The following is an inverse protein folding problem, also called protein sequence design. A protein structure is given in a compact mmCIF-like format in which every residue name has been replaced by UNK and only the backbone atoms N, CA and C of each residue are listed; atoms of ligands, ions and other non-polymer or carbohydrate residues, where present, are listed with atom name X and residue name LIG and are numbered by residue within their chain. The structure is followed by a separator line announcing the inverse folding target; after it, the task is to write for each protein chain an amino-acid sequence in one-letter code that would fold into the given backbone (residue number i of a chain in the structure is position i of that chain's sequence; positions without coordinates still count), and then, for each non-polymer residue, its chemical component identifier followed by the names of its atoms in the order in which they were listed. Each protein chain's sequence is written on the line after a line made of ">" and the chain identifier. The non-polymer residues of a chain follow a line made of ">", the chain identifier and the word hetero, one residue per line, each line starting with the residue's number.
data_IF_897438300697
#
_entry.id   IF_897438300697
#
_cell.length_a   1.000
_cell.length_b   1.000
_cell.length_c   1.000
_cell.angle_alpha   90.00
_cell.angle_beta   90.00
_cell.angle_gamma   90.00
#
_symmetry.space_group_name_H-M   'P 1'
#
loop_
_entity.id
_entity.type
_entity.pdbx_description
1 polymer ?
#
# COMPACT_ATOMS: atom_id res chain seq x y z
N UNK A 1 14.94 -5.75 -1.46
CA UNK A 1 14.82 -6.84 -0.05
C UNK A 1 14.10 -7.95 -0.57
N UNK A 2 13.13 -7.98 -0.20
CA UNK A 2 12.13 -8.95 -0.17
C UNK A 2 12.09 -9.72 -2.04
N UNK A 3 12.46 -9.35 -2.68
CA UNK A 3 12.78 -9.34 -4.18
C UNK A 3 13.68 -10.29 -3.99
N UNK A 4 15.00 -9.48 -4.06
CA UNK A 4 16.31 -10.45 -3.47
C UNK A 4 15.98 -11.85 -2.66
N UNK A 5 15.76 -11.86 -1.90
CA UNK A 5 15.08 -12.60 -0.65
C UNK A 5 14.19 -13.73 -0.98
N UNK A 6 13.03 -13.55 -2.01
CA UNK A 6 12.76 -14.22 -2.82
C UNK A 6 13.49 -15.18 -3.98
N UNK A 7 14.33 -13.94 -5.12
CA UNK A 7 14.80 -14.86 -6.07
C UNK A 7 16.28 -16.44 -5.00
N UNK A 8 16.72 -15.85 -4.08
CA UNK A 8 17.83 -16.67 -3.14
C UNK A 8 16.82 -17.98 -2.90
N UNK A 9 15.55 -17.44 -2.24
CA UNK A 9 15.15 -18.84 -2.13
C UNK A 9 14.31 -20.00 -2.68
N UNK A 10 14.00 -19.43 -4.26
CA UNK A 10 13.76 -19.82 -5.43
C UNK A 10 14.81 -20.65 -6.23
N UNK A 11 16.41 -20.57 -5.90
CA UNK A 11 17.47 -20.68 -6.39
C UNK A 11 17.86 -21.66 -5.23
N UNK A 12 17.71 -21.60 -3.72
CA UNK A 12 17.73 -22.84 -3.05
C UNK A 12 16.83 -23.69 -3.05
N UNK A 13 15.44 -23.71 -4.02
CA UNK A 13 14.40 -24.45 -3.58
C UNK A 13 13.70 -24.68 -2.77
N UNK A 14 13.71 -23.19 -1.91
CA UNK A 14 12.77 -23.49 -0.80
C UNK A 14 11.08 -23.05 -1.58
N UNK A 15 11.21 -22.28 -1.97
CA UNK A 15 10.25 -21.89 -3.25
C UNK A 15 10.41 -22.24 -4.69
N UNK A 16 9.03 -22.68 -4.97
CA UNK A 16 8.23 -23.56 -6.35
C UNK A 16 8.97 -22.54 -7.96
N UNK A 17 9.34 -21.48 -7.25
CA UNK A 17 9.52 -20.47 -8.80
C UNK A 17 10.86 -20.13 -8.70
N UNK A 18 11.35 -20.44 -10.35
CA UNK A 18 12.41 -19.90 -11.17
C UNK A 18 12.90 -18.59 -10.41
N UNK A 19 14.04 -18.56 -10.00
CA UNK A 19 14.43 -17.24 -10.22
C UNK A 19 14.71 -16.42 -11.13
N UNK A 20 14.64 -16.44 -12.33
CA UNK A 20 14.79 -16.35 -13.14
C UNK A 20 13.23 -15.64 -13.68
N UNK A 21 11.94 -16.25 -13.41
CA UNK A 21 10.79 -15.64 -13.69
C UNK A 21 10.64 -14.61 -12.53
N UNK A 22 11.35 -14.52 -11.61
CA UNK A 22 11.40 -13.52 -10.32
C UNK A 22 12.03 -11.91 -11.19
N UNK A 23 13.24 -12.60 -11.74
CA UNK A 23 13.58 -11.09 -11.82
C UNK A 23 12.95 -10.78 -13.12
N UNK A 24 12.65 -11.45 -14.17
CA UNK A 24 12.13 -11.02 -15.46
C UNK A 24 10.50 -10.33 -15.19
N UNK A 25 9.45 -11.18 -13.72
CA UNK A 25 9.14 -9.84 -13.25
C UNK A 25 9.10 -8.57 -12.43
N UNK A 26 9.78 -8.93 -12.19
CA UNK A 26 10.35 -7.35 -11.73
C UNK A 26 10.71 -6.46 -12.70
N UNK A 27 11.35 -7.10 -12.88
CA UNK A 27 11.75 -6.14 -14.86
C UNK A 27 11.20 -5.74 -15.53
N UNK A 28 9.93 -6.85 -15.59
CA UNK A 28 8.98 -6.31 -16.38
C UNK A 28 7.72 -5.00 -15.96
N UNK A 29 7.57 -5.31 -14.62
CA UNK A 29 6.72 -4.34 -14.06
C UNK A 29 7.33 -3.01 -13.76
N UNK A 30 8.92 -2.99 -13.39
CA UNK A 30 9.49 -2.02 -13.58
C UNK A 30 9.20 -0.99 -14.96
N UNK A 31 9.54 -1.71 -16.02
CA UNK A 31 9.16 -1.39 -17.19
C UNK A 31 8.29 -0.09 -17.39
N UNK A 32 7.00 -1.64 -17.52
CA UNK A 32 5.93 -0.87 -17.51
C UNK A 32 4.90 0.04 -16.69
N UNK A 33 5.46 0.30 -14.85
CA UNK A 33 5.16 0.90 -14.39
C UNK A 33 6.13 2.58 -14.56
N UNK A 34 7.16 2.47 -15.28
CA UNK A 34 7.79 3.47 -15.88
C UNK A 34 7.72 4.17 -16.92
N UNK A 35 6.90 3.47 -17.78
CA UNK A 35 6.42 4.01 -19.31
C UNK A 35 5.59 4.60 -18.77
N UNK A 36 4.15 3.61 -18.27
CA UNK A 36 3.08 4.51 -17.97
C UNK A 36 3.03 5.78 -17.19
N UNK A 37 3.77 5.75 -15.77
CA UNK A 37 3.82 6.82 -15.46
C UNK A 37 4.31 8.21 -15.87
N UNK A 38 5.28 7.68 -17.10
CA UNK A 38 6.05 8.60 -17.60
C UNK A 38 5.01 9.51 -19.33
N UNK A 39 4.24 8.49 -19.04
CA UNK A 39 2.89 8.71 -20.54
C UNK A 39 1.93 9.43 -19.84
N UNK A 40 1.81 9.19 -18.24
CA UNK A 40 0.43 9.98 -17.52
C UNK A 40 0.62 11.33 -17.03
N UNK A 41 2.04 11.17 -16.93
CA UNK A 41 2.74 12.80 -16.62
C UNK A 41 2.71 13.66 -17.56
N UNK A 42 3.07 13.27 -18.68
CA UNK A 42 3.04 13.87 -20.13
C UNK A 42 1.34 14.49 -19.79
N UNK A 43 0.70 13.58 -20.05
CA UNK A 43 -0.75 13.38 -20.42
C UNK A 43 -1.51 14.45 -19.37
N UNK A 44 -1.28 14.52 -18.41
CA UNK A 44 -1.70 14.98 -17.02
C UNK A 44 -1.22 16.52 -16.95
N UNK A 45 0.18 16.94 -17.43
CA UNK A 45 0.93 17.64 -16.97
C UNK A 45 1.18 18.07 -15.68
N UNK A 46 1.57 16.63 -14.72
CA UNK A 46 1.74 16.21 -13.48
C UNK A 46 3.31 16.52 -13.30
N UNK A 47 3.44 16.74 -11.41
CA UNK A 47 4.46 16.72 -11.08
C UNK A 47 4.77 15.35 -10.85
N UNK A 48 6.06 14.68 -11.48
CA UNK A 48 6.31 13.74 -11.29
C UNK A 48 6.77 12.81 -9.46
N UNK A 49 6.66 11.92 -9.03
CA UNK A 49 7.19 11.47 -7.89
C UNK A 49 7.53 9.98 -8.27
N UNK A 50 8.86 10.43 -8.47
CA UNK A 50 9.76 8.68 -9.45
C UNK A 50 10.34 7.69 -8.19
N UNK A 51 10.22 7.66 -7.28
CA UNK A 51 10.37 6.92 -6.00
C UNK A 51 8.64 5.94 -6.07
N UNK A 52 7.78 6.40 -6.38
CA UNK A 52 6.52 6.13 -5.98
C UNK A 52 6.27 4.68 -7.07
N UNK A 53 6.90 5.27 -8.31
CA UNK A 53 6.43 4.02 -9.20
C UNK A 53 7.15 2.94 -9.20
N UNK A 54 8.25 2.91 -8.46
CA UNK A 54 8.82 1.76 -8.30
C UNK A 54 8.61 1.02 -7.39
N UNK A 55 8.53 1.78 -6.30
CA UNK A 55 7.22 1.02 -5.06
C UNK A 55 6.23 0.27 -5.24
N UNK A 56 5.07 0.90 -6.48
CA UNK A 56 3.98 0.32 -6.95
C UNK A 56 4.69 -0.92 -7.95
N UNK A 57 5.37 -0.64 -8.78
CA UNK A 57 5.98 -2.13 -9.73
C UNK A 57 6.53 -2.81 -8.73
N UNK A 58 7.41 -3.12 -7.41
CA UNK A 58 7.66 -4.04 -6.79
C UNK A 58 6.29 -4.69 -6.08
N UNK A 59 5.20 -4.29 -5.27
CA UNK A 59 4.33 -4.33 -5.06
C UNK A 59 3.80 -5.19 -5.82
N UNK A 60 3.06 -5.15 -6.85
CA UNK A 60 2.61 -5.59 -8.19
C UNK A 60 3.27 -6.76 -8.90
N UNK A 61 4.44 -7.01 -8.86
CA UNK A 61 5.65 -7.81 -8.89
C UNK A 61 5.44 -8.95 -7.26
N UNK A 62 5.49 -8.45 -6.75
CA UNK A 62 5.32 -9.06 -5.28
C UNK A 62 4.52 -10.09 -5.07
N UNK A 63 2.60 -9.74 -5.86
CA UNK A 63 1.50 -9.64 -5.73
C UNK A 63 0.30 -10.28 -6.52
N UNK A 64 1.10 -9.98 -7.94
CA UNK A 64 0.59 -10.25 -9.09
C UNK A 64 1.49 -11.87 -9.82
N UNK A 65 2.98 -11.68 -9.76
CA UNK A 65 3.20 -12.99 -10.37
C UNK A 65 3.91 -14.68 -9.79
N UNK A 66 4.97 -14.86 -9.91
CA UNK A 66 5.59 -14.37 -11.29
C UNK A 66 5.28 -14.97 -12.77
N UNK A 67 5.51 -13.98 -13.47
CA UNK A 67 5.22 -14.56 -15.11
C UNK A 67 5.38 -15.75 -15.52
N UNK A 68 4.76 -16.15 -15.49
CA UNK A 68 4.89 -18.10 -16.21
C UNK A 68 3.70 -17.71 -17.93
N UNK A 69 4.75 -17.67 -18.68
CA UNK A 69 3.68 -17.44 -20.52
C UNK A 69 2.85 -15.81 -20.60
N UNK A 70 2.61 -15.65 -21.54
CA UNK A 70 1.87 -14.56 -22.60
C UNK A 70 0.66 -14.13 -21.34
N UNK A 71 -0.36 -14.41 -20.55
CA UNK A 71 -1.56 -14.36 -19.77
C UNK A 71 -1.06 -13.45 -18.72
N UNK A 72 0.22 -14.18 -18.15
CA UNK A 72 0.86 -13.72 -16.74
C UNK A 72 1.07 -12.14 -17.23
N UNK A 73 1.76 -11.96 -18.05
CA UNK A 73 2.53 -10.66 -18.83
C UNK A 73 1.53 -9.52 -18.78
N UNK A 74 0.47 -10.05 -19.39
CA UNK A 74 -0.67 -9.27 -19.96
C UNK A 74 -1.70 -8.69 -18.67
N UNK A 75 -1.78 -9.53 -17.85
CA UNK A 75 -2.28 -9.02 -16.17
C UNK A 75 -1.11 -8.51 -15.60
N UNK A 76 -0.05 -8.44 -15.80
CA UNK A 76 0.63 -7.00 -15.14
C UNK A 76 1.14 -6.29 -15.72
N UNK A 77 1.12 -6.15 -17.15
CA UNK A 77 0.82 -4.82 -17.66
C UNK A 77 -0.25 -4.12 -17.77
N UNK A 78 -1.69 -4.49 -18.03
CA UNK A 78 -2.93 -3.77 -17.30
C UNK A 78 -2.98 -3.53 -16.20
N UNK A 79 -2.37 -4.29 -15.04
CA UNK A 79 -2.31 -3.59 -13.52
C UNK A 79 -1.77 -2.73 -13.46
N UNK A 80 0.21 -2.56 -14.23
CA UNK A 80 0.66 -1.57 -14.32
C UNK A 80 0.06 -0.14 -14.78
N UNK A 81 -0.25 -0.33 -15.80
CA UNK A 81 -1.11 0.78 -16.66
C UNK A 81 -2.35 1.44 -15.54
N UNK A 82 -3.41 0.67 -15.26
CA UNK A 82 -4.19 0.71 -14.53
C UNK A 82 -3.71 1.67 -13.05
N UNK A 83 -2.68 0.92 -12.49
CA UNK A 83 -2.19 1.64 -11.39
C UNK A 83 -2.15 3.05 -11.74
N UNK A 84 -0.95 2.86 -12.61
CA UNK A 84 -0.33 4.44 -12.98
C UNK A 84 -1.38 5.12 -13.29
N UNK A 85 -2.30 5.20 -13.87
CA UNK A 85 -3.54 5.62 -15.04
C UNK A 85 -4.10 6.20 -13.29
N UNK A 86 -4.56 5.43 -12.38
CA UNK A 86 -5.41 5.72 -11.23
C UNK A 86 -5.05 6.88 -10.05
N UNK A 87 -2.79 7.24 -10.31
CA UNK A 87 -2.62 8.36 -9.56
C UNK A 87 -3.14 9.60 -9.83
N UNK A 88 -3.49 9.76 -11.41
CA UNK A 88 -3.93 11.01 -12.32
C UNK A 88 -5.06 11.07 -12.48
N UNK A 89 -6.12 9.77 -12.67
CA UNK A 89 -7.30 10.05 -13.46
C UNK A 89 -8.48 9.67 -12.09
N UNK A 90 -8.16 8.72 -10.93
CA UNK A 90 -8.78 9.01 -9.76
C UNK A 90 -8.16 9.87 -8.71
N UNK A 91 -7.46 11.14 -8.87
CA UNK A 91 -7.06 11.51 -7.97
C UNK A 91 -8.19 13.40 -7.65
N UNK A 92 -7.91 13.27 -6.54
CA UNK A 92 -9.02 14.28 -5.64
C UNK A 92 -8.28 15.29 -5.10
N UNK A 93 -8.09 16.77 -5.38
CA UNK A 93 -7.56 17.86 -4.87
C UNK A 93 -5.39 17.51 -4.93
N UNK A 94 -5.12 16.77 -5.97
CA UNK A 94 -3.79 16.69 -5.96
C UNK A 94 -3.55 14.76 -5.25
N UNK A 95 -4.67 14.34 -4.64
CA UNK A 95 -4.57 13.20 -3.68
C UNK A 95 -4.75 11.98 -4.41
N UNK A 96 -4.34 10.98 -5.00
CA UNK A 96 -5.12 9.38 -5.24
C UNK A 96 -5.95 9.07 -4.00
N UNK A 97 -6.90 8.64 -4.47
CA UNK A 97 -8.02 8.34 -3.27
C UNK A 97 -7.65 6.87 -2.81
N UNK A 98 -7.39 6.06 -3.93
CA UNK A 98 -6.92 4.68 -4.17
C UNK A 98 -5.33 3.97 -3.76
N UNK A 99 -5.10 3.05 -3.16
CA UNK A 99 -3.81 2.47 -3.22
C UNK A 99 -3.94 1.52 -4.48
N UNK A 100 -2.73 2.67 -5.38
CA UNK A 100 -3.04 2.03 -6.95
C UNK A 100 -2.40 0.73 -7.59
N UNK A 101 -2.02 -0.16 -6.58
CA UNK A 101 -1.55 -1.29 -6.87
C UNK A 101 -2.59 -2.18 -7.10
N UNK A 102 -3.73 -2.10 -5.87
CA UNK A 102 -4.92 -2.52 -5.70
C UNK A 102 -6.06 -2.13 -6.84
N UNK A 103 -6.06 -1.26 -7.49
CA UNK A 103 -6.90 -0.47 -8.36
C UNK A 103 -6.28 -1.52 -9.32
N UNK A 104 -4.83 -1.70 -9.74
CA UNK A 104 -4.09 -2.23 -10.74
C UNK A 104 -4.63 -3.93 -10.91
N UNK A 105 -4.45 -4.47 -10.02
CA UNK A 105 -4.65 -5.98 -9.02
C UNK A 105 -6.29 -6.27 -10.03
N UNK A 106 -7.34 -5.63 -9.12
CA UNK A 106 -8.66 -5.86 -8.97
C UNK A 106 -8.84 -5.70 -10.52
N UNK A 107 -8.73 -4.58 -11.17
CA UNK A 107 -9.40 -4.26 -12.39
C UNK A 107 -8.45 -5.82 -13.39
N UNK A 108 -7.28 -6.13 -13.35
CA UNK A 108 -7.00 -7.49 -14.24
C UNK A 108 -7.61 -8.29 -13.73
N UNK A 109 -7.74 -8.56 -12.39
CA UNK A 109 -8.23 -9.68 -11.90
C UNK A 109 -10.19 -9.96 -12.51
N UNK A 110 -10.96 -8.55 -12.61
CA UNK A 110 -12.16 -8.32 -13.20
C UNK A 110 -12.23 -8.85 -14.65
N UNK A 111 -11.40 -8.01 -15.24
CA UNK A 111 -11.28 -8.30 -16.87
C UNK A 111 -10.63 -9.04 -17.33
N UNK A 112 -9.53 -10.01 -16.53
CA UNK A 112 -8.72 -11.12 -17.37
C UNK A 112 -9.11 -12.14 -16.54
N UNK A 113 -9.69 -12.11 -15.47
CA UNK A 113 -10.26 -13.59 -14.79
C UNK A 113 -8.87 -14.06 -13.75
N UNK A 114 -7.94 -13.08 -13.68
CA UNK A 114 -6.43 -13.15 -13.04
C UNK A 114 -5.99 -12.47 -12.08
N UNK A 115 -6.40 -12.34 -10.72
CA UNK A 115 -6.01 -11.05 -9.99
C UNK A 115 -4.64 -11.41 -9.43
N UNK A 116 -4.79 -11.32 -8.16
CA UNK A 116 -3.38 -11.29 -6.88
C UNK A 116 -2.93 -12.93 -7.18
N UNK A 117 -2.23 -13.43 -7.28
CA UNK A 117 -1.73 -15.21 -6.89
C UNK A 117 -1.02 -14.77 -5.83
N UNK A 118 -0.21 -14.31 -4.81
CA UNK A 118 -0.25 -13.60 -3.39
C UNK A 118 1.06 -14.92 -3.55
N UNK A 119 1.46 -15.41 -4.24
CA UNK A 119 2.56 -15.70 -4.08
C UNK A 119 3.98 -15.77 -3.27
N UNK A 120 4.16 -14.76 -2.85
CA UNK A 120 4.75 -14.03 -1.89
C UNK A 120 4.16 -15.07 -0.24
N UNK A 121 3.31 -15.43 -0.33
CA UNK A 121 2.66 -16.42 0.56
C UNK A 121 3.08 -17.50 1.11
N UNK A 122 4.64 -17.40 1.20
CA UNK A 122 4.96 -19.12 2.02
C UNK A 122 5.70 -18.72 3.06
N UNK A 123 5.94 -19.46 3.57
CA UNK A 123 6.52 -19.44 4.96
C UNK A 123 7.95 -18.69 5.51
N UNK A 124 8.53 -19.36 4.33
CA UNK A 124 10.07 -18.98 4.20
C UNK A 124 9.91 -17.57 3.75
N UNK A 125 9.03 -16.65 3.58
CA UNK A 125 8.92 -15.03 3.16
C UNK A 125 8.77 -14.45 4.59
N UNK A 126 8.15 -14.90 5.71
CA UNK A 126 7.55 -14.64 6.74
C UNK A 126 8.51 -13.73 7.77
N UNK A 127 9.94 -14.36 7.84
CA UNK A 127 10.82 -13.45 8.51
C UNK A 127 11.35 -12.05 8.06
N UNK A 128 11.57 -12.10 6.50
CA UNK A 128 11.68 -10.99 6.04
C UNK A 128 10.27 -9.62 5.38
N UNK A 129 9.38 -10.36 5.48
CA UNK A 129 8.03 -9.64 5.53
C UNK A 129 7.79 -9.05 6.63
N UNK A 130 8.00 -9.52 8.15
CA UNK A 130 8.24 -8.88 9.28
C UNK A 130 9.13 -8.10 9.50
N UNK A 131 10.41 -8.61 9.45
CA UNK A 131 11.29 -7.56 9.55
C UNK A 131 11.20 -6.31 8.69
N UNK A 132 11.19 -6.55 7.77
CA UNK A 132 10.97 -5.32 6.57
C UNK A 132 9.49 -4.45 6.54
N UNK A 133 9.12 -5.44 7.13
CA UNK A 133 7.91 -4.52 7.47
C UNK A 133 7.54 -3.99 8.77
N UNK A 134 7.87 -4.45 9.86
CA UNK A 134 8.53 -3.95 11.11
C UNK A 134 8.90 -2.22 10.88
N UNK A 135 10.14 -2.32 9.91
CA UNK A 135 11.21 -0.86 9.66
C UNK A 135 10.53 -0.34 9.13
N UNK A 136 9.40 -0.42 8.19
CA UNK A 136 8.34 0.41 7.34
C UNK A 136 7.61 1.00 8.38
N UNK A 137 7.04 0.33 8.54
CA UNK A 137 5.71 0.56 9.78
C UNK A 137 6.07 1.45 10.91
N UNK A 138 7.42 0.85 12.06
CA UNK A 138 8.27 2.17 12.54
C UNK A 138 8.80 3.53 11.86
N UNK A 139 9.30 3.27 10.86
CA UNK A 139 10.08 4.69 10.21
C UNK A 139 8.39 5.81 10.03
N UNK A 140 7.27 5.15 9.45
CA UNK A 140 6.15 5.64 8.79
C UNK A 140 5.04 6.05 10.20
N UNK A 141 5.54 5.93 11.74
CA UNK A 141 5.05 5.60 12.72
C UNK A 141 3.07 5.07 12.75
N UNK A 142 3.34 3.63 11.86
CA UNK A 142 1.93 3.12 12.00
C UNK A 142 1.75 1.55 12.11
N UNK A 143 3.12 1.74 13.58
CA UNK A 143 2.99 0.29 13.71
C UNK A 143 1.66 -0.22 14.61
N UNK A 144 0.89 0.59 15.37
CA UNK A 144 -0.13 0.46 16.07
C UNK A 144 -1.40 0.22 15.02
N UNK A 145 -1.30 0.71 13.99
CA UNK A 145 -2.22 0.62 12.48
C UNK A 145 -2.07 -0.93 12.11
N UNK A 146 -0.94 -1.29 11.99
CA UNK A 146 -0.81 -3.05 11.49
C UNK A 146 -1.21 -3.91 12.53
N UNK A 147 -0.40 -3.50 14.15
CA UNK A 147 -1.03 -4.55 14.72
C UNK A 147 -2.47 -4.87 15.08
N UNK A 148 -3.33 -3.94 15.04
CA UNK A 148 -5.26 -3.25 14.83
C UNK A 148 -5.38 -4.34 13.92
N UNK A 149 -4.93 -4.20 12.48
CA UNK A 149 -5.49 -4.88 11.35
C UNK A 149 -5.07 -6.58 11.80
N UNK A 150 -3.83 -7.08 12.05
CA UNK A 150 -3.77 -8.23 12.75
C UNK A 150 -4.02 -8.62 13.42
N UNK A 151 -4.20 -8.00 14.44
CA UNK A 151 -5.78 -8.65 15.73
C UNK A 151 -6.98 -8.58 15.66
N UNK A 152 -7.64 -7.50 14.39
CA UNK A 152 -8.74 -8.00 13.78
C UNK A 152 -9.05 -8.79 13.38
N UNK A 153 -8.07 -8.89 12.28
CA UNK A 153 -7.86 -9.87 11.07
C UNK A 153 -7.99 -11.77 11.82
N UNK A 154 -7.30 -11.75 12.79
CA UNK A 154 -6.83 -13.30 13.59
C UNK A 154 -8.34 -13.39 14.21
N UNK A 155 -9.02 -12.52 15.33
CA UNK A 155 -10.07 -12.66 15.73
C UNK A 155 -10.95 -12.64 14.88
N UNK A 156 -11.40 -12.00 13.48
CA UNK A 156 -11.94 -12.24 12.47
C UNK A 156 -12.37 -13.74 12.15
N UNK A 157 -11.53 -14.57 11.97
CA UNK A 157 -10.61 -15.67 11.40
C UNK A 157 -11.11 -17.00 11.96
N UNK A 158 -11.09 -16.39 13.22
CA UNK A 158 -10.88 -17.29 14.18
C UNK A 158 -12.74 -17.64 14.71
N UNK A 159 -13.27 -16.68 14.72
CA UNK A 159 -14.97 -16.54 14.90
C UNK A 159 -15.59 -17.36 13.82
N UNK A 160 -14.94 -17.12 12.44
CA UNK A 160 -15.62 -17.45 11.50
C UNK A 160 -15.62 -18.93 11.44
N UNK A 161 -13.82 -19.31 11.78
CA UNK A 161 -14.08 -20.68 11.51
C UNK A 161 -14.39 -21.67 13.30
N UNK A 162 -15.07 -20.90 13.68
CA UNK A 162 -15.97 -21.33 15.02
C UNK A 162 -15.02 -21.99 16.28
N UNK A 163 -14.09 -21.08 16.12
CA UNK A 163 -13.21 -21.57 16.69
C UNK A 163 -13.41 -20.67 18.33
N UNK A 164 -14.55 -21.62 19.38
CA UNK A 164 -14.09 -21.56 20.47
C UNK A 164 -12.73 -21.08 21.20
N UNK A 165 -13.47 -19.50 22.08
CA UNK A 165 -12.00 -19.23 22.94
C UNK A 165 -10.87 -20.38 23.46
N UNK A 166 -12.14 -21.53 23.92
CA UNK A 166 -11.55 -22.47 24.80
C UNK A 166 -11.31 -23.07 24.42
N UNK A 167 -10.51 -23.50 22.74
CA UNK A 167 -9.86 -24.37 22.18
C UNK A 167 -8.52 -23.63 21.90
N UNK A 168 -7.60 -23.64 22.81
CA UNK A 168 -6.26 -22.83 21.87
C UNK A 168 -5.70 -24.02 20.64
N UNK A 169 -5.63 -25.04 20.59
CA UNK A 169 -5.43 -25.68 19.41
C UNK A 169 -5.92 -25.50 18.35
N UNK A 170 -7.09 -25.55 18.18
CA UNK A 170 -8.02 -24.95 17.14
C UNK A 170 -7.61 -23.64 16.56
N UNK A 171 -7.26 -22.36 17.41
CA UNK A 171 -7.08 -21.06 17.40
C UNK A 171 -5.47 -21.47 16.71
N UNK A 172 -4.93 -22.02 17.24
CA UNK A 172 -3.13 -22.39 16.80
C UNK A 172 -3.28 -22.56 15.38
N UNK A 173 -4.36 -24.24 15.21
CA UNK A 173 -3.89 -24.77 13.54
C UNK A 173 -4.51 -23.71 12.85
N UNK A 174 -5.88 -22.55 13.33
CA UNK A 174 -6.28 -21.56 12.06
C UNK A 174 -4.78 -20.47 11.70
N UNK A 175 -4.13 -20.57 12.75
CA UNK A 175 -2.91 -19.32 12.73
C UNK A 175 -1.59 -19.53 12.35
N UNK A 176 -1.42 -20.90 11.99
CA UNK A 176 -0.40 -21.67 11.47
C UNK A 176 -0.54 -22.58 10.45
N UNK A 177 -2.28 -21.90 9.66
CA UNK A 177 -2.17 -22.06 7.96
C UNK A 177 -1.20 -20.89 7.14
N UNK A 178 -0.12 -20.93 7.32
CA UNK A 178 0.56 -20.00 6.37
C UNK A 178 0.24 -19.50 5.15
N UNK A 179 0.25 -20.47 4.49
CA UNK A 179 -0.30 -19.61 3.04
C UNK A 179 -1.35 -18.82 2.77
N UNK A 180 -2.42 -18.70 4.40
CA UNK A 180 -2.95 -17.74 4.14
C UNK A 180 -2.75 -16.40 5.21
N UNK A 181 -2.12 -16.93 5.93
CA UNK A 181 -1.76 -15.71 6.90
C UNK A 181 -0.63 -14.52 5.70
N UNK A 182 0.35 -15.26 5.28
CA UNK A 182 1.50 -14.37 5.17
C UNK A 182 1.15 -13.57 4.21
N UNK A 183 -0.08 -13.36 3.50
CA UNK A 183 -0.28 -12.49 2.37
C UNK A 183 -0.88 -11.39 3.05
N UNK A 184 -1.84 -11.42 4.55
CA UNK A 184 -2.22 -10.40 5.66
C UNK A 184 -1.32 -9.72 5.56
N UNK A 185 -0.32 -10.56 6.39
CA UNK A 185 0.97 -9.60 6.90
C UNK A 185 1.92 -8.92 5.72
N UNK A 186 2.28 -9.28 4.73
CA UNK A 186 2.16 -8.03 3.66
C UNK A 186 1.80 -7.56 3.38
N UNK A 187 0.66 -7.51 3.05
CA UNK A 187 -0.68 -6.72 2.83
C UNK A 187 -0.89 -5.15 4.23
N UNK A 188 -0.84 -6.09 5.54
CA UNK A 188 -0.66 -4.60 6.72
C UNK A 188 0.35 -3.83 6.64
N UNK A 189 2.23 -4.75 5.95
CA UNK A 189 2.63 -4.00 6.37
C UNK A 189 3.48 -3.31 5.08
N UNK A 190 3.01 -3.08 3.78
CA UNK A 190 3.03 -2.83 2.59
C UNK A 190 2.34 -1.53 2.25
N UNK A 191 0.57 -2.77 2.41
CA UNK A 191 -0.17 -2.04 1.22
C UNK A 191 -0.91 -0.97 1.78
N UNK A 192 -1.72 -1.32 3.54
CA UNK A 192 -3.10 -0.94 3.92
C UNK A 192 -1.99 0.30 4.81
N UNK A 193 -0.58 0.25 5.07
CA UNK A 193 -0.01 1.87 6.07
C UNK A 193 0.48 2.53 4.79
N UNK A 194 0.03 2.87 3.35
CA UNK A 194 0.28 3.63 2.53
C UNK A 194 -0.27 5.03 2.84
N UNK A 195 0.47 6.16 3.39
CA UNK A 195 -0.28 7.26 3.99
C UNK A 195 -1.20 8.29 3.55
N UNK A 196 -0.51 7.93 1.58
CA UNK A 196 -1.74 8.84 1.25
C UNK A 196 -3.33 8.75 1.06
N UNK A 197 -3.00 7.33 1.10
CA UNK A 197 -4.92 6.50 1.10
C UNK A 197 -5.14 6.14 2.49
N UNK A 198 -4.78 6.33 3.38
CA UNK A 198 -5.06 6.18 4.78
C UNK A 198 -4.87 7.29 5.87
N UNK A 199 -5.95 7.04 6.63
CA UNK A 199 -6.33 8.26 7.39
C UNK A 199 -5.02 9.17 8.12
N UNK A 200 -4.73 10.22 8.59
CA UNK A 200 -4.01 11.11 9.09
C UNK A 200 -3.82 11.01 10.73
N UNK A 201 -4.87 10.83 11.05
CA UNK A 201 -5.87 10.70 12.61
C UNK A 201 -5.23 9.74 13.02
N UNK A 202 -4.59 9.27 14.10
CA UNK A 202 -4.15 7.75 15.32
C UNK A 202 -5.52 6.96 15.13
N UNK A 203 -6.32 7.56 15.77
CA UNK A 203 -7.80 6.97 16.13
C UNK A 203 -8.43 6.68 14.98
N UNK A 204 -8.48 6.92 13.86
CA UNK A 204 -9.37 7.44 12.75
C UNK A 204 -8.53 6.10 12.17
N UNK A 205 -7.28 6.07 11.89
CA UNK A 205 -6.42 5.06 11.40
C UNK A 205 -6.75 3.30 12.04
N UNK A 206 -7.00 3.22 13.68
CA UNK A 206 -7.47 2.21 13.72
C UNK A 206 -8.99 1.55 13.18
N UNK A 207 -9.79 2.38 13.30
CA UNK A 207 -10.75 2.58 13.22
C UNK A 207 -11.28 1.73 11.40
N UNK A 208 -10.23 2.52 10.77
CA UNK A 208 -9.52 2.32 9.05
C UNK A 208 -9.34 0.34 9.22
N UNK A 209 -7.96 0.62 9.91
CA UNK A 209 -7.09 -1.15 10.27
C UNK A 209 -8.27 -2.14 10.40
N UNK A 210 -9.13 -1.86 11.17
CA UNK A 210 -10.29 -2.47 11.95
C UNK A 210 -11.74 -2.87 10.59
N UNK A 211 -12.04 -2.05 10.49
CA UNK A 211 -12.94 -1.87 8.82
C UNK A 211 -12.14 -3.31 7.64
N UNK A 212 -11.54 -2.33 7.43
CA UNK A 212 -10.28 -3.46 6.32
C UNK A 212 -10.05 -4.35 6.99
N UNK A 213 -9.73 -5.31 7.91
CA UNK A 213 -9.54 -5.88 8.31
C UNK A 213 -11.07 -7.11 8.18
N UNK A 214 -12.09 -6.51 9.20
CA UNK A 214 -13.39 -7.30 9.16
C UNK A 214 -13.54 -7.35 7.68
N UNK A 215 -13.37 -6.86 6.62
CA UNK A 215 -14.12 -6.69 5.42
C UNK A 215 -12.95 -7.85 4.49
N UNK A 216 -11.87 -7.96 4.85
CA UNK A 216 -10.76 -9.00 3.97
C UNK A 216 -11.06 -10.32 4.77
N UNK A 217 -11.55 -10.46 5.61
CA UNK A 217 -11.98 -11.82 6.03
C UNK A 217 -13.62 -12.27 5.82
N UNK A 218 -14.69 -11.49 6.01
CA UNK A 218 -15.75 -11.12 5.53
C UNK A 218 -15.63 -11.24 3.89
N UNK A 219 -15.22 -10.66 2.92
CA UNK A 219 -14.86 -10.90 1.68
C UNK A 219 -14.39 -12.54 1.01
N UNK A 220 -13.22 -13.22 2.01
CA UNK A 220 -12.84 -14.40 1.85
C UNK A 220 -13.68 -15.29 2.06
N UNK A 221 -15.11 -15.20 3.27
CA UNK A 221 -16.13 -16.20 3.41
C UNK A 221 -17.00 -16.39 2.37
N UNK A 222 -17.30 -14.72 1.56
CA UNK A 222 -18.59 -15.24 1.18
C UNK A 222 -17.93 -15.29 -0.48
N UNK A 223 -16.63 -14.62 -1.12
CA UNK A 223 -16.35 -14.88 -2.05
C UNK A 223 -15.35 -16.34 -2.12
N UNK A 224 -15.32 -16.91 -1.28
CA UNK A 224 -14.35 -17.97 -1.37
C UNK A 224 -12.90 -18.08 -2.02
N UNK A 225 -12.44 -18.40 -3.02
CA UNK A 225 -11.04 -18.58 -3.19
C UNK A 225 -10.99 -17.29 -4.22
N UNK A 226 -11.73 -16.10 -4.40
CA UNK A 226 -11.53 -15.14 -5.08
C UNK A 226 -10.43 -14.36 -5.32
N UNK A 227 -9.54 -14.05 -6.22
CA UNK A 227 -8.13 -13.86 -6.19
C UNK A 227 -7.59 -12.24 -6.13
N UNK A 228 -8.63 -11.69 -5.27
CA UNK A 228 -8.77 -10.28 -5.27
C UNK A 228 -9.68 -9.48 -3.62
N UNK A 229 -9.80 -10.69 -2.42
CA UNK A 229 -9.96 -10.26 -1.80
C UNK A 229 -10.31 -8.55 -0.57
N UNK A 230 -8.68 -9.16 -0.63
CA UNK A 230 -7.84 -7.82 0.63
C UNK A 230 -7.65 -6.61 -0.62
N UNK A 231 -7.13 -6.73 -1.56
CA UNK A 231 -7.74 -5.50 -2.88
C UNK A 231 -9.06 -4.93 -2.33
N UNK A 232 -10.07 -5.80 -2.15
CA UNK A 232 -11.84 -5.45 -1.98
C UNK A 232 -11.21 -4.31 -1.27
N UNK A 233 -11.21 -5.51 -0.31
CA UNK A 233 -11.01 -4.74 1.35
C UNK A 233 -10.46 -3.25 1.20
N UNK A 234 -8.99 -3.76 0.87
CA UNK A 234 -8.47 -2.12 0.97
C UNK A 234 -9.01 -1.05 0.17
N UNK A 235 -9.88 -1.10 -1.00
CA UNK A 235 -10.19 -0.27 -2.02
C UNK A 235 -11.70 0.15 -0.90
N UNK A 236 -12.20 -0.80 -0.67
CA UNK A 236 -13.44 -0.43 -0.19
C UNK A 236 -13.37 0.69 1.36
N UNK A 237 -11.87 0.32 2.09
CA UNK A 237 -11.41 0.74 3.41
C UNK A 237 -11.37 2.57 2.79
N UNK A 238 -10.79 2.32 1.48
CA UNK A 238 -10.03 3.77 0.67
C UNK A 238 -10.92 4.55 0.37
N UNK A 239 -12.20 4.43 0.02
CA UNK A 239 -13.80 4.49 -0.31
C UNK A 239 -14.26 5.16 0.87
N UNK A 240 -14.10 4.87 2.46
CA UNK A 240 -14.88 4.56 3.82
C UNK A 240 -13.95 6.05 3.91
N UNK A 241 -12.27 6.46 4.21
CA UNK A 241 -11.32 6.83 4.58
C UNK A 241 -11.52 8.21 3.27
N UNK A 242 -12.29 8.20 2.14
CA UNK A 242 -12.53 9.13 1.42
C UNK A 242 -14.09 9.99 1.93
N UNK A 243 -15.15 9.37 1.97
CA UNK A 243 -16.16 9.39 2.66
C UNK A 243 -16.81 10.33 3.40
N UNK A 244 -15.55 9.77 4.71
CA UNK A 244 -16.47 9.86 6.07
C UNK A 244 -14.84 10.79 7.03
N UNK A 245 -13.67 10.26 6.60
CA UNK A 245 -12.64 10.78 7.09
C UNK A 245 -11.75 11.51 6.43
N UNK A 246 -12.37 12.13 5.27
CA UNK A 246 -11.04 13.11 4.57
C UNK A 246 -10.80 14.42 5.06
N UNK A 247 -9.05 14.66 5.61
CA UNK A 247 -8.49 15.88 6.17
C UNK A 247 -8.55 16.69 4.76
N UNK A 248 -9.07 18.10 4.45
CA UNK A 248 -8.45 18.53 3.04
C UNK A 248 -7.18 19.23 3.31
N UNK A 249 -6.78 19.38 2.19
CA UNK A 249 -5.48 20.28 2.20
C UNK A 249 -5.73 21.57 2.59
N UNK A 250 -4.43 21.92 3.52
CA UNK A 250 -4.36 23.09 4.07
C UNK A 250 -3.37 23.88 3.14
N UNK A 251 -3.60 24.38 2.64
CA UNK A 251 -2.81 25.75 1.91
C UNK A 251 -2.12 26.73 2.82
N UNK A 252 -0.92 27.49 2.71
CA UNK A 252 -0.28 28.18 3.65
C UNK A 252 0.27 29.58 2.84
N UNK A 253 -0.64 30.72 2.85
CA UNK A 253 -0.21 31.75 1.98
C UNK A 253 0.97 32.86 3.22
N UNK A 254 1.73 32.91 2.57
CA UNK A 254 2.91 33.98 2.63
C UNK A 254 2.40 35.17 2.88
N UNK A 255 2.46 35.42 4.41
CA UNK A 255 1.84 36.88 4.93
C UNK A 255 3.24 37.98 4.70
N UNK A 256 3.88 37.46 5.45
CA UNK A 256 4.98 38.20 6.03
C UNK A 256 6.44 37.64 6.21
N UNK A 257 7.57 38.11 5.48
CA UNK A 257 9.15 37.78 6.28
C UNK A 257 9.68 38.86 6.35
N UNK A 258 10.31 38.32 7.43
CA UNK A 258 11.27 39.31 8.19
C UNK A 258 12.59 38.89 8.81
N UNK A 259 13.74 39.76 8.92
CA UNK A 259 14.88 39.64 9.24
C UNK A 259 15.04 39.72 10.80
N UNK A 260 15.38 38.52 11.28
CA UNK A 260 15.35 38.64 12.77
C UNK A 260 16.38 38.61 13.75
N UNK A 261 17.27 38.01 12.20
CA UNK A 261 18.77 38.97 13.12
C UNK A 261 19.84 38.31 11.49
N UNK A 262 21.23 38.41 11.57
CA UNK A 262 21.72 37.76 10.36
C UNK A 262 22.12 36.19 10.43
N UNK A 263 21.79 36.31 9.25
CA UNK A 263 21.33 34.74 8.78
C UNK A 263 20.07 34.16 9.29
N UNK A 264 18.94 34.56 10.08
CA UNK A 264 17.90 34.03 10.65
C UNK A 264 16.64 34.88 9.99
N UNK A 265 16.02 34.06 8.80
CA UNK A 265 14.76 34.78 8.46
C UNK A 265 13.28 34.04 8.86
N UNK A 266 12.27 34.91 9.27
CA UNK A 266 11.15 34.52 10.33
C UNK A 266 10.43 34.54 8.95
N UNK A 267 9.33 33.58 8.40
CA UNK A 267 8.46 33.08 7.85
C UNK A 267 6.66 33.29 8.21
N UNK A 268 6.21 34.22 8.32
CA UNK A 268 4.53 34.26 8.75
C UNK A 268 3.92 34.04 7.72
N UNK A 269 3.02 32.62 8.03
CA UNK A 269 2.30 32.13 6.97
C UNK A 269 0.97 32.00 7.73
N UNK A 270 -0.38 32.07 6.89
CA UNK A 270 -1.57 32.50 6.67
C UNK A 270 -2.51 31.10 6.67
N UNK A 271 -2.97 30.27 7.74
CA UNK A 271 -3.89 29.17 6.52
C UNK A 271 -4.84 29.33 6.15
N UNK A 272 -5.56 28.69 4.97
CA UNK A 272 -6.47 28.90 4.46
C UNK A 272 -7.52 28.16 4.92
N UNK A 273 -7.51 27.49 6.15
CA UNK A 273 -8.60 27.21 7.29
C UNK A 273 -7.82 27.00 8.33
N UNK A 274 -9.01 27.49 9.48
CA UNK A 274 -7.90 27.00 11.04
C UNK A 274 -7.68 25.55 11.55
N UNK A 275 -6.01 25.65 11.85
CA UNK A 275 -5.62 24.67 12.08
C UNK A 275 -5.09 24.18 13.50
N UNK A 276 -5.64 23.59 14.20
CA UNK A 276 -5.68 23.05 15.72
C UNK A 276 -4.14 22.67 15.64
N UNK A 277 -3.35 23.00 16.81
CA UNK A 277 -2.12 22.30 16.83
C UNK A 277 -2.43 22.07 18.33
N UNK A 278 -1.14 21.72 19.11
CA UNK A 278 -0.50 21.59 20.42
C UNK A 278 0.72 22.12 20.30
N UNK A 279 0.75 22.80 21.18
CA UNK A 279 2.71 23.48 21.60
C UNK A 279 3.37 22.68 21.44
N UNK A 280 4.46 22.70 20.45
CA UNK A 280 5.75 22.10 20.45
C UNK A 280 5.22 20.61 19.44
N UNK A 281 4.49 20.81 18.44
CA UNK A 281 4.03 19.99 17.52
C UNK A 281 5.18 21.25 16.60
N UNK A 282 5.18 20.05 15.17
CA UNK A 282 6.17 20.67 13.67
C UNK A 282 4.86 20.64 12.47
N UNK A 283 4.98 21.25 11.83
CA UNK A 283 4.49 20.98 10.42
C UNK A 283 5.33 20.77 9.50
N UNK A 284 5.10 19.61 8.67
CA UNK A 284 5.66 19.51 7.02
C UNK A 284 4.50 19.98 6.03
N UNK A 285 5.36 20.52 5.33
CA UNK A 285 4.66 21.48 4.10
C UNK A 285 5.08 21.90 2.71
N UNK A 286 4.73 21.56 1.69
CA UNK A 286 5.65 21.46 0.42
C UNK A 286 5.43 22.90 -0.10
N UNK A 287 6.66 23.38 -0.17
CA UNK A 287 6.91 24.68 -0.95
C UNK A 287 6.98 24.40 -2.78
N UNK A 288 6.23 25.08 -3.31
CA UNK A 288 6.73 24.90 -4.98
C UNK A 288 7.16 26.08 -5.35
N UNK A 289 8.34 25.40 -6.35
CA UNK A 289 9.42 26.19 -6.56
C UNK A 289 9.98 25.98 -8.20
N UNK A 290 10.32 26.71 -8.82
CA UNK A 290 10.43 26.82 -10.45
C UNK A 290 12.00 25.67 -10.61
N UNK A 291 13.00 25.80 -9.53
CA UNK A 291 14.03 24.95 -9.79
C UNK A 291 14.29 24.12 -8.20
N UNK A 292 12.84 22.99 -8.57
CA UNK A 292 13.09 21.65 -7.41
C UNK A 292 14.79 21.31 -7.44
N UNK A 293 15.26 20.80 -6.60
CA UNK A 293 16.24 19.86 -6.46
C UNK A 293 15.32 18.17 -6.84
N UNK A 294 16.64 17.61 -7.19
CA UNK A 294 16.37 15.82 -7.48
C UNK A 294 15.26 15.50 -6.30
N UNK A 295 14.94 16.03 -4.73
CA UNK A 295 14.19 15.57 -3.82
C UNK A 295 13.01 16.45 -3.89
N UNK A 296 12.65 17.35 -4.86
CA UNK A 296 11.33 17.85 -4.49
C UNK A 296 11.31 19.41 -3.89
#
# INVERSE_FOLDING_TARGET
>A
MLTAFAIVLGGVGLMPYDPGQIVWTVFFASICCYLFNWFFVILFHAKQNPESRWITALILALVIGPISGAQGALVLFVASFVAMGSKYVLAYERRHIFNPAAIGIITAAFFLGQGASWWIGNVYMIPMIVIGGLVIAYKIKRLMMVGVFVGVFITATALLAGVSWASFAVGWRTLINVPAFTPALFFAFVMLVEPLTSPQDNRLRYAYASFVATLGVGYGFFAGTAPYTLELALLSGNIFNRAFLFSPLITLHLRKREEVAKDVISFLFEPSRPVSFLPGQFMQWELPHRHADSRG
#
